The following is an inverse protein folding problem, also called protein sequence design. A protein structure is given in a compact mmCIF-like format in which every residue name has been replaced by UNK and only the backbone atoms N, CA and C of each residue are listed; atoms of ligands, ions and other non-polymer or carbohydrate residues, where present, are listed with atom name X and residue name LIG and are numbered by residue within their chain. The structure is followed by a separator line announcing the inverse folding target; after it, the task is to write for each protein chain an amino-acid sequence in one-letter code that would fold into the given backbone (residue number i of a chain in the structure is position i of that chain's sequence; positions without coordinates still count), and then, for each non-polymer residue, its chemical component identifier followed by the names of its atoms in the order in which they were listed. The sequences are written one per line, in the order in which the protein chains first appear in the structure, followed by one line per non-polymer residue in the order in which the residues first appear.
data_IF_899568037971
#
_entry.id   IF_899568037971
#
_cell.length_a   1.000
_cell.length_b   1.000
_cell.length_c   1.000
_cell.angle_alpha   90.00
_cell.angle_beta   90.00
_cell.angle_gamma   90.00
#
_symmetry.space_group_name_H-M   'P 1'
#
loop_
_entity.id
_entity.type
_entity.pdbx_description
1 polymer ?
#
# COMPACT_ATOMS: atom_id res chain seq x y z
N UNK A 1 16.86 -29.41 -9.10
CA UNK A 1 16.03 -29.30 -7.88
C UNK A 1 15.53 -27.52 -7.59
N UNK A 2 14.49 -27.40 -8.81
CA UNK A 2 13.81 -26.12 -8.56
C UNK A 2 13.61 -25.72 -7.67
N UNK A 3 13.83 -24.53 -7.06
CA UNK A 3 13.68 -24.44 -5.51
C UNK A 3 12.25 -23.87 -5.85
N UNK A 4 11.24 -23.93 -4.83
CA UNK A 4 9.79 -23.34 -4.88
C UNK A 4 9.67 -21.98 -4.69
N UNK A 5 11.16 -21.15 -4.75
CA UNK A 5 11.05 -20.14 -4.87
C UNK A 5 11.29 -19.46 -6.08
N UNK A 6 11.79 -19.87 -7.25
CA UNK A 6 11.40 -19.47 -8.53
C UNK A 6 10.23 -19.24 -8.91
N UNK A 7 9.23 -19.58 -8.00
CA UNK A 7 7.33 -19.37 -8.49
C UNK A 7 7.05 -18.19 -7.62
N UNK A 8 7.66 -17.62 -6.40
CA UNK A 8 7.18 -16.52 -6.03
C UNK A 8 7.37 -15.49 -6.71
N UNK A 9 6.64 -14.51 -7.14
CA UNK A 9 6.39 -13.52 -8.43
C UNK A 9 6.00 -12.74 -6.90
N UNK A 10 7.33 -11.92 -6.52
CA UNK A 10 6.93 -10.72 -5.52
C UNK A 10 6.09 -9.43 -6.55
N UNK A 11 5.05 -9.01 -5.54
CA UNK A 11 4.34 -7.90 -6.67
C UNK A 11 4.51 -6.47 -6.09
N UNK A 12 5.71 -6.85 -5.69
CA UNK A 12 6.17 -5.03 -5.88
C UNK A 12 7.45 -5.03 -6.14
N UNK A 13 7.34 -3.61 -6.87
CA UNK A 13 8.59 -3.35 -8.07
C UNK A 13 9.35 -2.01 -7.53
N UNK A 14 10.74 -2.38 -7.00
CA UNK A 14 11.79 -1.15 -6.73
C UNK A 14 10.98 -0.02 -6.78
N UNK A 15 11.38 0.80 -6.11
CA UNK A 15 10.50 2.53 -5.83
C UNK A 15 12.08 2.93 -6.09
N UNK A 16 12.53 3.34 -7.06
CA UNK A 16 13.29 4.82 -7.16
C UNK A 16 12.78 6.46 -6.23
N UNK A 17 13.95 6.93 -5.93
CA UNK A 17 14.17 7.91 -5.01
C UNK A 17 13.62 9.11 -6.12
N UNK A 18 12.72 9.71 -5.47
CA UNK A 18 11.83 11.02 -5.68
C UNK A 18 12.40 12.31 -4.94
N UNK A 19 12.73 12.92 -5.91
CA UNK A 19 12.36 14.27 -5.30
C UNK A 19 11.52 15.33 -5.05
N UNK A 20 10.70 15.07 -5.30
CA UNK A 20 9.54 15.26 -5.76
C UNK A 20 8.39 14.70 -4.81
N UNK A 21 8.79 13.94 -3.88
CA UNK A 21 8.33 13.05 -3.40
C UNK A 21 7.91 14.26 -1.26
N UNK A 22 6.59 14.64 -1.42
CA UNK A 22 6.65 15.34 -0.19
C UNK A 22 7.68 14.45 1.01
N UNK A 23 8.39 15.07 2.23
CA UNK A 23 8.98 14.88 2.70
C UNK A 23 8.68 15.23 4.17
N UNK A 24 8.04 13.66 4.80
CA UNK A 24 7.16 13.92 6.52
C UNK A 24 7.81 14.88 7.10
N UNK A 25 9.57 14.69 7.50
CA UNK A 25 9.78 15.91 7.97
C UNK A 25 9.83 17.61 7.81
N UNK A 26 9.45 17.93 6.57
CA UNK A 26 9.31 18.93 5.66
C UNK A 26 7.53 19.79 5.96
N UNK A 27 7.37 18.46 6.23
CA UNK A 27 5.31 19.08 6.68
C UNK A 27 5.48 18.69 8.52
N UNK A 28 6.00 18.32 9.26
CA UNK A 28 5.61 17.83 10.37
C UNK A 28 6.92 18.18 11.29
N UNK A 29 7.69 18.44 11.11
CA UNK A 29 9.51 18.59 11.68
C UNK A 29 9.73 17.17 11.60
N UNK A 30 10.82 16.78 12.94
CA UNK A 30 11.54 15.81 13.23
C UNK A 30 10.63 15.69 14.74
N UNK A 31 10.20 14.28 15.08
CA UNK A 31 10.29 14.38 16.71
C UNK A 31 10.85 13.96 17.24
N UNK A 32 11.42 14.28 18.62
CA UNK A 32 12.02 13.70 19.42
C UNK A 32 12.04 12.05 19.39
N UNK A 33 13.27 11.70 19.20
CA UNK A 33 13.41 10.03 19.19
C UNK A 33 13.34 9.55 20.99
N UNK A 34 13.33 10.29 22.05
CA UNK A 34 13.40 10.03 23.40
C UNK A 34 12.02 9.74 23.61
N UNK A 35 10.78 10.37 22.82
CA UNK A 35 9.18 10.18 22.89
C UNK A 35 9.23 8.79 22.69
N UNK A 36 9.65 8.37 21.74
CA UNK A 36 9.29 6.66 21.01
C UNK A 36 9.29 5.68 22.50
N UNK A 37 8.25 5.23 22.52
CA UNK A 37 8.60 3.93 23.32
C UNK A 37 8.88 2.25 22.76
N UNK A 38 8.99 1.73 23.32
CA UNK A 38 9.64 0.63 23.31
C UNK A 38 8.92 -0.19 22.25
N UNK A 39 7.92 0.15 22.40
CA UNK A 39 6.63 -0.77 22.02
C UNK A 39 5.62 -0.63 21.88
N UNK A 40 4.88 -0.60 21.05
CA UNK A 40 3.05 -0.21 20.80
C UNK A 40 2.42 -0.89 19.35
N UNK A 41 1.33 -1.20 19.85
CA UNK A 41 0.86 -2.18 18.55
C UNK A 41 -0.43 -1.36 17.84
N UNK A 42 -0.71 -1.41 16.64
CA UNK A 42 -1.69 -1.07 15.98
C UNK A 42 -2.37 -2.23 15.76
N UNK A 43 -3.78 -2.76 15.84
CA UNK A 43 -4.62 -4.08 15.25
C UNK A 43 -5.44 -3.05 13.59
N UNK A 44 -4.89 -4.08 13.14
CA UNK A 44 -5.79 -4.05 11.70
C UNK A 44 -7.01 -4.23 11.88
N UNK A 45 -7.98 -3.80 11.22
CA UNK A 45 -9.39 -4.06 10.87
C UNK A 45 -9.74 -5.48 10.23
N UNK A 46 -9.06 -6.21 9.45
CA UNK A 46 -9.14 -6.91 8.74
C UNK A 46 -7.36 -7.49 8.31
N UNK A 47 -7.19 -8.59 8.19
CA UNK A 47 -6.12 -9.37 7.40
C UNK A 47 -6.49 -10.00 6.32
N UNK A 48 -5.53 -9.60 5.50
CA UNK A 48 -6.44 -9.71 4.27
C UNK A 48 -5.28 -10.77 3.79
N UNK A 49 -5.83 -11.71 2.75
CA UNK A 49 -4.73 -12.69 1.77
C UNK A 49 -4.89 -12.71 0.57
N UNK A 50 -3.81 -12.19 0.00
CA UNK A 50 -3.88 -12.13 -0.90
C UNK A 50 -3.70 -13.34 -2.19
N UNK A 51 -3.24 -14.43 -1.87
CA UNK A 51 -3.23 -15.77 -2.24
C UNK A 51 -1.92 -15.47 -3.26
N UNK A 52 -1.92 -16.32 -4.57
CA UNK A 52 -0.92 -16.72 -5.37
C UNK A 52 -0.87 -14.99 -6.24
N UNK A 53 -1.90 -13.86 -6.26
CA UNK A 53 -1.97 -12.79 -6.73
C UNK A 53 -0.22 -11.96 -6.63
N UNK A 54 0.32 -10.95 -7.55
CA UNK A 54 1.29 -10.22 -7.45
C UNK A 54 0.96 -8.63 -6.81
N UNK A 55 -0.29 -8.63 -5.92
CA UNK A 55 -0.97 -7.29 -5.62
C UNK A 55 -0.60 -6.85 -4.47
N UNK A 56 0.29 -7.23 -3.72
CA UNK A 56 0.92 -7.00 -2.74
C UNK A 56 0.48 -5.60 -2.20
N UNK A 57 1.05 -4.56 -3.25
CA UNK A 57 1.08 -2.75 -2.48
C UNK A 57 -0.41 -2.76 -2.91
N UNK A 58 -0.85 -2.87 -3.79
CA UNK A 58 -2.56 -2.89 -3.45
C UNK A 58 -3.38 -2.98 -2.00
N UNK A 59 -2.88 -4.22 -2.18
CA UNK A 59 -3.27 -5.31 -0.32
C UNK A 59 -3.24 -4.17 0.47
N UNK A 60 -1.51 -3.53 0.61
CA UNK A 60 -1.17 -2.62 1.47
C UNK A 60 -1.80 -1.53 1.84
N UNK A 61 -1.86 -0.92 0.33
CA UNK A 61 -2.77 0.62 0.32
C UNK A 61 -3.86 0.54 0.75
N UNK A 62 -4.88 -0.84 0.49
CA UNK A 62 -6.14 -1.15 1.24
C UNK A 62 -6.03 -1.10 2.66
N UNK A 63 -5.42 -1.92 3.15
CA UNK A 63 -5.21 -1.80 4.70
C UNK A 63 -4.88 -0.58 5.40
N UNK A 64 -3.93 -0.17 5.10
CA UNK A 64 -3.37 1.27 5.88
C UNK A 64 -4.78 2.10 5.36
N UNK A 65 -5.42 2.20 4.56
CA UNK A 65 -6.71 2.86 4.02
C UNK A 65 -7.78 2.55 4.93
N UNK A 66 -8.33 1.41 5.22
CA UNK A 66 -8.96 0.99 6.15
C UNK A 66 -8.74 1.00 7.45
N UNK A 67 -7.52 1.05 8.23
CA UNK A 67 -6.93 1.72 9.90
C UNK A 67 -7.66 3.31 9.50
N UNK A 68 -7.67 3.99 8.43
CA UNK A 68 -7.95 5.52 8.62
C UNK A 68 -9.31 5.47 8.20
N UNK A 69 -10.47 4.50 7.82
CA UNK A 69 -11.74 5.10 7.18
C UNK A 69 -12.40 4.29 8.55
N UNK A 70 -12.03 3.13 8.91
CA UNK A 70 -12.72 2.29 9.76
C UNK A 70 -13.81 1.22 8.56
N UNK A 71 -13.75 1.32 7.33
CA UNK A 71 -14.04 0.39 6.03
C UNK A 71 -13.28 -0.68 5.76
N UNK A 72 -13.67 -1.95 5.67
CA UNK A 72 -13.10 -2.55 4.74
C UNK A 72 -13.26 -2.54 3.01
N UNK A 73 -11.73 -2.20 2.49
CA UNK A 73 -11.96 -1.74 1.47
C UNK A 73 -11.24 -2.74 0.14
N UNK A 74 -11.83 -2.28 -0.74
CA UNK A 74 -11.36 -3.52 -2.03
C UNK A 74 -9.85 -3.74 -2.35
N UNK A 75 -8.75 -4.19 -2.26
CA UNK A 75 -7.44 -4.49 -2.48
C UNK A 75 -6.98 -4.29 -4.21
N UNK A 76 -8.31 -4.86 -5.04
CA UNK A 76 -8.10 -5.18 -6.36
C UNK A 76 -8.40 -4.35 -6.63
N UNK A 77 -9.47 -3.13 -6.71
CA UNK A 77 -9.35 -1.71 -6.96
C UNK A 77 -8.56 -1.23 -6.70
N UNK A 78 -7.78 -0.93 -5.48
CA UNK A 78 -6.69 -0.28 -5.50
C UNK A 78 -5.39 -0.68 -6.69
N UNK A 79 -5.13 -1.92 -6.60
CA UNK A 79 -4.01 -2.38 -7.35
C UNK A 79 -4.61 -1.88 -8.81
N UNK A 80 -5.94 -2.11 -9.12
CA UNK A 80 -6.59 -1.91 -10.72
C UNK A 80 -6.47 -0.03 -10.86
N UNK A 81 -6.33 0.55 -10.30
CA UNK A 81 -6.32 1.97 -10.23
C UNK A 81 -4.47 2.60 -10.09
N UNK A 82 -3.68 1.78 -9.58
CA UNK A 82 -2.57 1.70 -9.95
C UNK A 82 -2.03 1.41 -11.08
N UNK A 83 -2.27 0.18 -11.60
CA UNK A 83 -1.94 -0.24 -12.81
C UNK A 83 -2.55 0.75 -14.08
N UNK A 84 -3.53 1.39 -13.85
CA UNK A 84 -4.44 2.55 -14.84
C UNK A 84 -3.07 3.87 -14.79
N UNK A 85 -2.68 4.21 -13.80
CA UNK A 85 -1.78 5.11 -13.37
C UNK A 85 -0.47 4.59 -14.31
N UNK A 86 0.19 3.39 -13.99
CA UNK A 86 1.40 2.82 -14.86
C UNK A 86 1.37 3.01 -16.01
N UNK A 87 0.23 2.40 -16.69
CA UNK A 87 -0.39 2.22 -17.93
C UNK A 87 0.12 1.17 -18.64
N UNK A 88 0.82 0.06 -17.50
CA UNK A 88 0.87 -1.06 -17.92
C UNK A 88 0.46 -2.33 -17.19
N UNK A 89 -0.67 -3.21 -17.67
CA UNK A 89 -1.16 -3.72 -17.22
C UNK A 89 -0.59 -5.31 -17.32
N UNK A 90 0.35 -5.32 -18.15
CA UNK A 90 1.39 -6.56 -18.88
C UNK A 90 2.51 -6.71 -17.73
N UNK A 91 2.95 -5.85 -17.10
CA UNK A 91 3.77 -6.06 -16.14
C UNK A 91 2.91 -7.21 -14.62
N UNK A 92 4.17 -7.50 -14.02
CA UNK A 92 3.74 -8.01 -12.96
C UNK A 92 4.30 -7.04 -11.54
N UNK A 93 3.06 -6.94 -10.65
CA UNK A 93 3.13 -6.20 -9.52
C UNK A 93 3.24 -4.72 -9.54
N UNK A 94 3.20 -3.42 -8.79
CA UNK A 94 3.73 -2.08 -8.92
C UNK A 94 4.33 -1.83 -7.84
N UNK A 95 4.85 -0.55 -7.95
CA UNK A 95 5.57 0.05 -6.66
C UNK A 95 4.46 1.01 -6.18
N UNK A 96 5.28 1.17 -4.88
CA UNK A 96 3.96 1.92 -3.75
C UNK A 96 3.78 3.36 -3.88
N UNK A 97 4.36 3.98 -4.60
CA UNK A 97 4.30 5.63 -5.07
C UNK A 97 3.15 5.12 -5.93
N UNK A 98 3.01 4.49 -7.27
CA UNK A 98 2.22 4.62 -7.84
C UNK A 98 0.96 3.83 -7.53
N UNK A 99 0.79 2.94 -6.54
CA UNK A 99 -0.28 2.11 -5.44
C UNK A 99 -0.98 3.55 -4.31
N UNK A 100 0.01 4.41 -4.20
CA UNK A 100 -0.86 5.37 -2.96
C UNK A 100 -1.39 6.65 -4.15
N UNK A 101 -0.84 6.56 -4.60
CA UNK A 101 -1.16 7.80 -5.99
C UNK A 101 -2.49 7.37 -6.67
N UNK A 102 -2.92 6.01 -6.85
CA UNK A 102 -4.18 5.49 -6.88
C UNK A 102 -5.11 5.58 -6.32
N UNK A 103 -5.12 5.53 -4.62
CA UNK A 103 -5.47 5.81 -3.90
C UNK A 103 -5.61 7.22 -3.49
N UNK A 104 -5.05 8.25 -4.14
CA UNK A 104 -4.87 9.61 -4.00
C UNK A 104 -5.45 10.40 -5.34
N UNK A 105 -5.91 9.64 -6.25
CA UNK A 105 -6.55 9.79 -7.76
C UNK A 105 -7.64 9.51 -7.47
N UNK A 106 -7.97 7.92 -7.46
CA UNK A 106 -9.00 6.84 -7.50
C UNK A 106 -10.03 7.19 -6.64
N UNK A 107 -8.91 7.36 -5.30
CA UNK A 107 -9.75 6.53 -3.90
C UNK A 107 -9.91 5.42 -3.96
N UNK A 108 -10.99 5.10 -2.90
CA UNK A 108 -10.88 3.28 -3.12
C UNK A 108 -12.30 2.85 -2.82
N UNK A 109 -12.85 1.75 -3.05
CA UNK A 109 -14.23 1.24 -3.15
C UNK A 109 -14.30 0.13 -1.11
N UNK A 110 -15.79 0.42 -0.80
CA UNK A 110 -16.10 -0.67 0.31
C UNK A 110 -15.56 -2.18 -0.58
N UNK A 111 -15.45 -2.83 0.25
CA UNK A 111 -14.58 -4.54 -0.08
C UNK A 111 -16.45 -5.33 -0.71
N UNK A 112 -17.12 -4.93 -0.06
CA UNK A 112 -18.58 -5.59 -0.54
C UNK A 112 -19.15 -4.73 -1.31
N UNK A 113 -18.58 -3.76 -2.31
CA UNK A 113 -19.38 -3.05 -3.53
C UNK A 113 -19.13 -3.65 -4.92
N UNK A 114 -18.56 -4.50 -4.67
CA UNK A 114 -18.09 -5.73 -6.47
C UNK A 114 -18.47 -7.10 -5.70
N UNK A 115 -19.05 -7.52 -6.64
CA UNK A 115 -19.62 -8.77 -7.08
C UNK A 115 -17.90 -9.55 -7.62
N UNK A 116 -16.76 -9.06 -7.37
CA UNK A 116 -16.01 -10.21 -7.71
C UNK A 116 -15.18 -10.69 -6.88
N UNK A 117 -14.79 -12.00 -7.27
CA UNK A 117 -14.49 -13.17 -6.19
C UNK A 117 -12.96 -13.42 -7.10
N UNK A 118 -11.93 -13.63 -6.31
CA UNK A 118 -10.94 -14.88 -7.01
C UNK A 118 -11.55 -15.73 -7.22
N UNK A 119 -11.19 -16.06 -8.28
CA UNK A 119 -9.81 -16.00 -9.56
C UNK A 119 -10.32 -14.92 -10.37
N UNK A 120 -11.58 -13.97 -10.42
CA UNK A 120 -12.01 -13.50 -11.41
C UNK A 120 -11.03 -12.28 -11.73
N UNK A 121 -10.59 -11.77 -10.86
CA UNK A 121 -9.50 -10.66 -11.30
C UNK A 121 -8.13 -11.06 -12.04
N UNK A 122 -8.04 -11.40 -13.04
CA UNK A 122 -7.12 -11.69 -14.34
C UNK A 122 -6.60 -10.48 -14.24
N UNK A 123 -5.41 -10.50 -15.04
CA UNK A 123 -4.82 -9.35 -16.14
C UNK A 123 -5.72 -8.54 -17.10
N UNK A 124 -6.49 -9.24 -17.84
CA UNK A 124 -7.91 -8.74 -18.77
C UNK A 124 -8.97 -7.70 -17.92
N UNK A 125 -9.24 -8.18 -16.95
CA UNK A 125 -10.42 -8.01 -16.11
C UNK A 125 -9.69 -6.55 -15.45
N UNK A 126 -8.86 -6.09 -14.90
CA UNK A 126 -7.88 -5.73 -14.45
C UNK A 126 -8.14 -4.00 -15.72
N UNK A 127 -7.23 -4.63 -16.62
CA UNK A 127 -7.23 -3.30 -17.73
C UNK A 127 -8.15 -3.05 -18.25
N UNK A 128 -9.65 -4.13 -18.49
CA UNK A 128 -10.96 -3.27 -18.60
C UNK A 128 -11.84 -2.26 -18.12
N UNK A 129 -11.11 -0.88 -17.66
CA UNK A 129 -12.33 0.27 -17.58
C UNK A 129 -13.30 0.13 -17.23
N UNK A 130 -14.23 -0.66 -17.94
CA UNK A 130 -15.04 -0.54 -18.03
C UNK A 130 -15.94 -1.16 -16.87
N UNK A 131 -14.87 -2.63 -16.65
CA UNK A 131 -15.09 -2.77 -14.92
C UNK A 131 -15.39 -1.95 -13.67
N UNK A 132 -14.13 -0.93 -13.71
CA UNK A 132 -14.35 0.10 -12.79
C UNK A 132 -15.14 1.46 -12.68
N UNK A 133 -15.39 2.30 -13.85
CA UNK A 133 -15.66 3.27 -13.92
C UNK A 133 -17.05 3.45 -13.10
N UNK A 134 -18.07 2.45 -13.33
CA UNK A 134 -19.16 2.61 -12.52
C UNK A 134 -19.15 2.94 -10.81
N UNK A 135 -17.90 2.64 -10.01
CA UNK A 135 -17.73 2.11 -9.08
C UNK A 135 -17.05 4.22 -8.57
N UNK A 136 -16.43 4.89 -9.57
CA UNK A 136 -16.20 5.94 -9.47
C UNK A 136 -16.74 7.03 -8.43
N UNK A 137 -18.09 6.93 -7.84
CA UNK A 137 -18.58 7.90 -7.51
C UNK A 137 -18.08 7.54 -6.20
N UNK A 138 -18.13 6.18 -5.76
CA UNK A 138 -17.99 5.57 -4.73
C UNK A 138 -17.19 6.16 -4.03
N UNK A 139 -15.83 5.43 -4.99
CA UNK A 139 -14.44 5.66 -4.46
C UNK A 139 -13.71 7.00 -4.34
N UNK A 140 -14.22 8.01 -5.05
CA UNK A 140 -14.13 9.16 -4.36
C UNK A 140 -14.66 9.87 -2.86
N UNK A 141 -15.47 8.99 -2.61
CA UNK A 141 -15.78 8.97 -0.92
C UNK A 141 -14.01 8.74 -0.23
N UNK A 142 -13.69 8.03 -0.43
CA UNK A 142 -12.34 7.49 0.00
C UNK A 142 -11.00 7.76 -0.67
N UNK A 143 -11.21 8.84 -1.14
CA UNK A 143 -9.98 9.60 -1.69
C UNK A 143 -8.86 9.88 -0.43
N UNK A 144 -7.56 9.68 -0.47
CA UNK A 144 -6.58 10.07 0.06
C UNK A 144 -6.22 11.46 -0.76
N UNK A 145 -5.91 12.21 0.48
CA UNK A 145 -5.36 13.86 0.22
C UNK A 145 -3.86 13.50 -0.17
N UNK A 146 -3.25 12.73 0.31
CA UNK A 146 -1.74 13.15 -0.16
C UNK A 146 -1.39 11.47 0.82
N UNK A 147 0.62 11.37 0.70
CA UNK A 147 1.00 10.21 0.77
C UNK A 147 2.39 11.01 1.23
N UNK A 148 3.40 11.02 2.02
CA UNK A 148 4.62 11.18 2.06
C UNK A 148 5.96 10.35 2.18
N UNK A 149 6.54 10.62 2.18
CA UNK A 149 8.56 9.89 2.02
C UNK A 149 8.24 10.20 3.29
N UNK A 150 8.74 9.06 4.45
CA UNK A 150 8.86 8.79 6.06
C UNK A 150 10.28 9.03 5.98
N UNK A 151 11.13 9.98 5.45
CA UNK A 151 12.47 10.84 5.45
C UNK A 151 13.00 11.75 6.28
N UNK A 152 13.86 11.19 7.39
CA UNK A 152 14.39 12.49 8.23
C UNK A 152 15.97 12.27 8.29
N UNK A 153 16.26 13.26 7.77
CA UNK A 153 18.19 13.84 7.26
C UNK A 153 18.73 13.63 9.40
N UNK A 154 19.31 12.78 9.31
CA UNK A 154 20.38 12.25 10.23
C UNK A 154 20.06 11.10 10.99
N UNK A 155 18.99 10.82 10.81
CA UNK A 155 18.12 9.70 11.53
C UNK A 155 18.24 8.10 10.91
N UNK A 156 18.48 7.11 11.58
CA UNK A 156 18.80 5.40 11.02
C UNK A 156 17.47 5.29 10.39
N UNK A 157 17.37 4.55 9.39
CA UNK A 157 16.29 3.76 8.85
C UNK A 157 15.17 3.52 9.23
N UNK A 158 15.80 2.37 10.61
CA UNK A 158 14.72 2.05 11.56
C UNK A 158 13.73 2.91 12.34
N UNK A 159 14.76 4.31 12.71
CA UNK A 159 14.05 5.19 13.44
C UNK A 159 13.30 5.80 13.04
N UNK A 160 13.55 6.21 11.46
CA UNK A 160 13.14 6.96 10.21
C UNK A 160 11.46 6.70 10.50
N UNK A 161 10.97 5.25 10.79
CA UNK A 161 9.92 4.27 10.64
C UNK A 161 9.22 4.32 11.75
N UNK A 162 10.09 3.96 12.91
CA UNK A 162 9.58 4.08 14.29
C UNK A 162 8.92 5.70 14.77
N UNK A 163 9.79 7.03 14.01
CA UNK A 163 8.98 8.23 14.16
C UNK A 163 7.70 8.30 13.33
N UNK A 164 7.82 8.10 12.02
CA UNK A 164 6.49 7.81 11.09
C UNK A 164 5.39 7.46 11.74
N UNK A 165 5.44 6.19 11.92
CA UNK A 165 4.55 5.36 12.76
C UNK A 165 3.97 5.79 14.41
N UNK A 166 4.98 6.91 15.21
CA UNK A 166 4.75 7.32 16.12
C UNK A 166 3.99 8.53 16.19
N UNK A 167 4.82 9.43 15.46
CA UNK A 167 3.99 10.50 14.88
C UNK A 167 2.90 10.90 14.67
N UNK A 168 2.36 10.15 14.24
CA UNK A 168 0.87 9.39 13.24
C UNK A 168 0.13 8.61 13.97
N UNK A 169 0.37 8.06 15.37
CA UNK A 169 -0.50 7.19 15.88
C UNK A 169 -1.82 7.78 16.34
N UNK A 170 -2.10 9.37 16.82
CA UNK A 170 -3.35 9.55 16.80
C UNK A 170 -4.22 10.30 15.73
N UNK A 171 -3.73 10.36 14.83
CA UNK A 171 -4.41 10.68 13.16
C UNK A 171 -4.80 9.49 12.66
N UNK A 172 -4.34 8.44 12.97
CA UNK A 172 -4.04 7.05 12.26
C UNK A 172 -3.93 6.89 10.86
N UNK A 173 -2.75 7.53 11.12
CA UNK A 173 -1.69 7.82 9.26
C UNK A 173 -0.77 6.12 9.91
N UNK A 174 -0.96 5.13 9.23
CA UNK A 174 0.19 4.20 9.23
C UNK A 174 0.98 4.17 8.09
N UNK A 175 2.40 3.47 8.21
CA UNK A 175 3.38 3.88 7.07
C UNK A 175 3.17 2.75 6.31
N UNK A 176 3.82 2.76 5.02
CA UNK A 176 4.36 1.35 4.24
C UNK A 176 5.43 1.44 4.43
N UNK A 177 5.93 0.20 4.10
CA UNK A 177 7.29 -0.29 3.69
C UNK A 177 7.51 -1.85 2.84
N UNK A 178 8.41 -1.52 1.87
CA UNK A 178 8.59 -2.49 0.95
C UNK A 178 9.95 -3.47 1.38
N UNK A 179 10.14 -4.55 1.94
CA UNK A 179 11.34 -5.21 1.92
C UNK A 179 11.55 -6.37 0.70
N UNK A 180 12.98 -6.51 0.82
CA UNK A 180 13.08 -8.12 -0.01
C UNK A 180 12.85 -8.92 0.97
N UNK A 181 12.02 -10.15 0.15
CA UNK A 181 12.11 -11.36 0.84
C UNK A 181 13.19 -11.99 1.13
N UNK A 182 13.28 -12.64 2.46
CA UNK A 182 15.18 -13.56 2.61
C UNK A 182 14.55 -15.08 2.71
N UNK A 183 15.12 -15.76 2.02
CA UNK A 183 15.15 -17.05 2.51
C UNK A 183 14.90 -17.34 3.88
N UNK A 184 15.67 -16.51 4.67
CA UNK A 184 16.22 -17.52 6.27
C UNK A 184 14.65 -17.20 6.94
N UNK A 185 13.64 -15.94 6.35
CA UNK A 185 12.40 -15.98 7.12
C UNK A 185 11.52 -16.88 6.52
N UNK A 186 11.73 -18.31 6.30
CA UNK A 186 10.44 -19.22 5.98
C UNK A 186 10.51 -20.32 6.74
N UNK A 187 11.85 -20.41 7.94
CA UNK A 187 12.55 -21.31 8.57
C UNK A 187 12.02 -21.16 9.95
N UNK A 188 10.88 -20.60 9.97
CA UNK A 188 10.29 -20.24 11.44
C UNK A 188 9.16 -21.04 11.31
#
# INVERSE_FOLDING_TARGET
MNSKFDTIKGGLKPLPQDDRDFKMYAVFGTPDLKELPNEFVISPLEIKDQQDLDFCAGFTVAEVSEDQEKVALDPYFQFAMAKRIEGDYTGWGTDLRTACKGACDYGSIPANTTDFTYPKYDRDFLANWENWKKYYDIAEIYKKKSFFSVLYYGVDKFDQIRLGIWQHRKDKRTVITGAMWRPEWQSK
#
